data_IF_102832867656
#
_entry.id   IF_102832867656
#
_cell.length_a   1.000
_cell.length_b   1.000
_cell.length_c   1.000
_cell.angle_alpha   90.00
_cell.angle_beta   90.00
_cell.angle_gamma   90.00
#
_symmetry.space_group_name_H-M   'P 1'
#
loop_
_entity.id
_entity.type
_entity.pdbx_description
1 polymer ?
#
# COMPACT_ATOMS: atom_id res chain seq x y z
N UNK A 1 66.30 -8.35 13.27
CA UNK A 1 65.22 -7.96 12.24
C UNK A 1 64.78 -8.14 11.13
N UNK A 2 63.62 -8.91 11.34
CA UNK A 2 62.33 -9.33 10.58
C UNK A 2 61.65 -8.88 9.85
N UNK A 3 62.01 -8.77 8.73
CA UNK A 3 60.51 -7.94 7.82
C UNK A 3 59.56 -8.85 7.62
N UNK A 4 58.45 -8.29 8.33
CA UNK A 4 57.06 -9.30 8.25
C UNK A 4 56.43 -8.98 6.90
N UNK A 5 56.32 -9.47 6.35
CA UNK A 5 55.44 -9.78 4.63
C UNK A 5 54.03 -9.26 5.22
N UNK A 6 53.27 -8.30 4.81
CA UNK A 6 51.85 -8.03 4.20
C UNK A 6 50.90 -8.96 3.82
N UNK A 7 50.46 -9.56 4.18
CA UNK A 7 49.90 -10.33 3.33
C UNK A 7 48.43 -10.15 3.07
N UNK A 8 47.92 -9.59 2.33
CA UNK A 8 46.48 -8.98 2.14
C UNK A 8 45.90 -10.23 1.59
N UNK A 9 44.85 -10.64 2.05
CA UNK A 9 43.70 -11.98 1.63
C UNK A 9 43.12 -11.64 0.16
N UNK A 10 43.39 -11.89 -1.20
CA UNK A 10 42.73 -11.48 -2.00
C UNK A 10 41.73 -12.23 -1.89
N UNK A 11 40.51 -11.00 -2.09
CA UNK A 11 39.08 -11.03 -2.26
C UNK A 11 38.48 -11.99 -3.20
N UNK A 12 38.12 -13.34 -2.70
CA UNK A 12 37.74 -13.90 -4.09
C UNK A 12 36.52 -13.01 -4.64
N UNK A 13 36.71 -13.44 -5.99
CA UNK A 13 35.32 -12.35 -6.92
C UNK A 13 34.19 -13.19 -6.63
N UNK A 14 33.26 -12.55 -6.07
CA UNK A 14 31.74 -13.25 -6.22
C UNK A 14 31.18 -13.45 -7.00
N UNK A 15 30.80 -14.33 -7.02
CA UNK A 15 29.61 -15.12 -8.63
C UNK A 15 29.14 -14.31 -8.75
N UNK A 16 28.69 -14.16 -10.13
CA UNK A 16 27.95 -13.18 -10.87
C UNK A 16 26.13 -13.89 -10.37
N UNK A 17 26.05 -14.60 -9.87
CA UNK A 17 24.57 -14.95 -9.67
C UNK A 17 24.20 -14.21 -8.43
N UNK A 18 25.57 -13.64 -7.46
CA UNK A 18 24.69 -12.80 -6.37
C UNK A 18 24.65 -11.90 -6.94
N UNK A 19 24.56 -10.95 -7.80
CA UNK A 19 24.51 -9.82 -8.22
C UNK A 19 22.75 -9.84 -9.13
N UNK A 20 22.50 -10.75 -9.13
CA UNK A 20 21.16 -10.95 -9.82
C UNK A 20 19.82 -10.91 -8.46
N UNK A 21 20.35 -11.47 -7.36
CA UNK A 21 19.80 -11.08 -6.03
C UNK A 21 20.58 -9.89 -5.29
N UNK A 22 20.37 -8.84 -6.12
CA UNK A 22 20.89 -7.90 -5.43
C UNK A 22 20.31 -7.84 -4.01
N UNK A 23 21.59 -7.80 -3.16
CA UNK A 23 21.03 -7.23 -1.11
C UNK A 23 19.90 -6.03 -1.62
N UNK A 24 18.35 -6.55 -2.03
CA UNK A 24 17.82 -5.63 -2.09
C UNK A 24 17.61 -5.21 -0.59
N UNK A 25 17.35 -4.34 0.19
CA UNK A 25 17.38 -3.98 1.17
C UNK A 25 16.41 -4.33 1.98
N UNK A 26 16.47 -5.93 2.80
CA UNK A 26 15.66 -6.49 3.44
C UNK A 26 14.51 -5.77 4.16
N UNK A 27 15.00 -4.47 4.31
CA UNK A 27 14.63 -3.72 5.14
C UNK A 27 12.50 -3.04 4.44
N UNK A 28 12.87 -3.76 3.38
CA UNK A 28 11.37 -2.83 2.23
C UNK A 28 10.60 -3.91 1.89
N UNK A 29 11.06 -4.73 1.65
CA UNK A 29 10.22 -6.04 1.34
C UNK A 29 9.19 -6.80 2.35
N UNK A 30 7.67 -6.67 1.69
CA UNK A 30 6.91 -7.39 2.09
C UNK A 30 6.46 -8.15 1.34
N UNK A 31 6.26 -9.29 1.73
CA UNK A 31 5.78 -10.78 1.01
C UNK A 31 4.71 -10.72 0.31
N UNK A 32 4.32 -11.01 -0.95
CA UNK A 32 3.02 -10.99 -1.58
C UNK A 32 1.85 -11.57 -0.71
N UNK A 33 1.85 -12.47 0.12
CA UNK A 33 0.74 -12.79 1.03
C UNK A 33 0.52 -11.84 2.23
N UNK A 34 1.82 -11.22 2.62
CA UNK A 34 1.37 -9.68 3.95
C UNK A 34 0.66 -9.01 2.81
N UNK A 35 1.04 -8.37 1.65
CA UNK A 35 0.54 -7.53 0.80
C UNK A 35 -0.80 -7.73 0.44
N UNK A 36 -1.36 -8.48 0.38
CA UNK A 36 -2.75 -9.20 0.08
C UNK A 36 -3.47 -8.78 1.43
N UNK A 37 -2.49 -9.51 2.31
CA UNK A 37 -3.83 -9.39 3.57
C UNK A 37 -3.64 -7.86 4.02
N UNK A 38 -3.03 -6.89 3.93
CA UNK A 38 -2.82 -5.54 4.14
C UNK A 38 -4.28 -5.19 2.96
N UNK A 39 -3.89 -5.44 2.01
CA UNK A 39 -4.95 -5.13 0.73
C UNK A 39 -6.41 -5.70 1.13
N UNK A 40 -7.02 -6.71 1.61
CA UNK A 40 -8.23 -6.91 2.20
C UNK A 40 -8.41 -6.38 3.74
N UNK A 41 -7.41 -5.84 4.29
CA UNK A 41 -7.68 -5.24 5.43
C UNK A 41 -8.04 -4.07 4.77
N UNK A 42 -7.62 -3.00 4.08
CA UNK A 42 -7.72 -1.60 3.60
C UNK A 42 -8.81 -1.81 2.90
N UNK A 43 -9.44 -3.08 2.31
CA UNK A 43 -10.87 -3.37 1.90
C UNK A 43 -11.99 -2.97 2.66
N UNK A 44 -11.93 -3.98 3.61
CA UNK A 44 -13.05 -4.04 4.99
C UNK A 44 -13.07 -2.91 5.13
N UNK A 45 -12.28 -1.93 5.72
CA UNK A 45 -12.30 -0.78 6.08
C UNK A 45 -12.57 0.11 5.25
N UNK A 46 -13.02 0.50 4.10
CA UNK A 46 -13.60 0.96 2.87
C UNK A 46 -14.84 0.78 2.88
N UNK A 47 -15.31 -0.64 3.22
CA UNK A 47 -16.56 -1.18 3.00
C UNK A 47 -17.26 -0.81 3.80
N UNK A 48 -16.99 -0.73 5.27
CA UNK A 48 -17.29 -0.41 6.38
C UNK A 48 -17.51 0.81 6.43
N UNK A 49 -16.93 1.98 6.07
CA UNK A 49 -16.50 3.29 5.68
C UNK A 49 -17.97 4.00 4.73
N UNK A 50 -17.66 3.28 3.50
CA UNK A 50 -18.14 3.47 2.84
C UNK A 50 -19.71 2.98 2.29
N UNK A 51 -19.92 1.89 3.49
CA UNK A 51 -21.38 1.44 3.57
C UNK A 51 -22.71 2.13 2.86
N UNK A 52 -22.48 3.89 3.01
CA UNK A 52 -24.10 3.86 2.58
C UNK A 52 -24.11 4.47 1.16
N UNK A 53 -22.73 4.52 0.80
CA UNK A 53 -22.67 4.88 -0.98
C UNK A 53 -22.75 3.62 -1.60
N UNK A 54 -22.10 2.49 -1.36
CA UNK A 54 -22.34 1.52 -1.67
C UNK A 54 -23.77 1.06 -1.50
N UNK A 55 -24.66 0.99 -0.41
CA UNK A 55 -26.32 0.81 -0.12
C UNK A 55 -26.68 1.68 -1.55
N UNK A 56 -26.63 3.11 -1.82
CA UNK A 56 -27.19 3.86 -2.58
C UNK A 56 -27.19 3.54 -4.05
N UNK A 57 -25.72 2.91 -4.45
CA UNK A 57 -25.51 2.40 -5.47
C UNK A 57 -26.24 0.84 -5.53
N UNK A 58 -26.28 -0.12 -4.85
CA UNK A 58 -27.09 -1.27 -5.31
C UNK A 58 -28.30 -0.73 -4.67
N UNK A 59 -29.30 0.23 -3.97
CA UNK A 59 -30.65 0.11 -3.75
C UNK A 59 -30.97 1.00 -5.69
N UNK A 60 -30.23 1.65 -6.15
CA UNK A 60 -30.24 2.15 -7.44
C UNK A 60 -30.40 1.02 -8.49
N UNK A 61 -29.40 0.30 -7.95
CA UNK A 61 -29.36 -1.19 -9.11
C UNK A 61 -30.69 -1.87 -9.32
N UNK A 62 -31.03 -2.27 -7.92
CA UNK A 62 -32.29 -3.42 -7.65
C UNK A 62 -33.10 -2.73 -8.73
N UNK A 63 -33.40 -4.27 -9.90
CA UNK A 63 -34.12 -3.79 -10.86
C UNK A 63 -34.26 -3.36 -11.88
N UNK A 64 -32.62 -3.34 -12.26
CA UNK A 64 -32.66 -2.33 -13.35
C UNK A 64 -31.55 -3.16 -14.53
N UNK A 65 -31.55 -3.42 -15.86
CA UNK A 65 -30.65 -4.77 -16.47
C UNK A 65 -29.43 -3.56 -16.79
N UNK A 66 -29.56 -2.61 -16.72
CA UNK A 66 -28.25 -1.77 -17.50
C UNK A 66 -28.16 -0.64 -16.19
N UNK A 67 -27.81 -1.47 -15.13
CA UNK A 67 -27.88 -1.21 -13.67
C UNK A 67 -26.44 0.27 -13.34
N UNK A 68 -25.23 -0.15 -14.59
CA UNK A 68 -24.26 0.45 -14.15
C UNK A 68 -24.17 1.62 -15.10
N UNK A 69 -24.63 1.43 -16.10
CA UNK A 69 -24.74 2.98 -16.76
C UNK A 69 -26.19 3.66 -16.10
N UNK A 70 -26.97 3.24 -15.72
CA UNK A 70 -28.21 3.97 -15.07
C UNK A 70 -28.13 4.76 -13.99
N UNK A 71 -26.87 3.94 -13.01
CA UNK A 71 -26.60 4.77 -11.68
C UNK A 71 -24.88 4.90 -11.62
N UNK A 72 -24.26 4.96 -12.70
CA UNK A 72 -22.79 5.71 -13.01
C UNK A 72 -22.59 6.87 -11.98
N UNK A 73 -23.58 7.88 -11.60
CA UNK A 73 -22.80 8.58 -10.44
C UNK A 73 -23.08 8.47 -8.67
N UNK A 74 -23.75 6.87 -8.78
CA UNK A 74 -23.79 6.40 -7.22
C UNK A 74 -22.49 5.75 -7.27
N UNK A 75 -22.31 4.77 -8.84
CA UNK A 75 -20.81 4.18 -8.46
C UNK A 75 -19.92 4.64 -7.98
N UNK A 76 -20.10 5.92 -9.20
CA UNK A 76 -18.56 6.78 -9.04
C UNK A 76 -17.62 7.29 -7.81
N UNK A 77 -19.66 7.86 -6.96
CA UNK A 77 -19.17 8.15 -5.87
C UNK A 77 -19.02 7.25 -4.64
N UNK A 78 -19.14 5.96 -5.04
CA UNK A 78 -19.11 4.71 -4.27
C UNK A 78 -17.42 4.28 -4.27
N UNK A 79 -16.96 4.32 -5.88
CA UNK A 79 -15.66 3.77 -5.96
C UNK A 79 -14.72 5.24 -5.60
N UNK A 80 -15.01 6.82 -5.54
CA UNK A 80 -14.70 7.51 -5.29
C UNK A 80 -13.72 7.69 -3.29
N UNK A 81 -14.78 7.42 -2.68
CA UNK A 81 -15.05 6.54 -1.51
C UNK A 81 -14.20 5.44 -1.34
N UNK A 82 -14.39 4.43 -1.86
CA UNK A 82 -13.65 3.36 -1.69
C UNK A 82 -11.96 3.78 -2.00
N UNK A 83 -11.37 4.46 -3.34
CA UNK A 83 -10.22 4.59 -3.63
C UNK A 83 -9.72 5.58 -2.49
N UNK A 84 -10.32 6.40 -1.48
CA UNK A 84 -9.86 6.97 -0.28
C UNK A 84 -9.41 5.76 0.67
N UNK A 85 -9.67 4.98 1.09
CA UNK A 85 -8.82 4.05 2.00
C UNK A 85 -8.03 2.94 0.93
N UNK A 86 -8.47 2.32 -0.64
CA UNK A 86 -7.80 1.54 -0.68
C UNK A 86 -6.63 2.03 -2.11
N UNK A 87 -6.24 3.26 -2.14
CA UNK A 87 -5.08 4.29 -2.60
C UNK A 87 -3.79 2.86 -2.56
N UNK A 88 -3.03 3.14 -3.59
CA UNK A 88 -1.51 2.80 -3.29
C UNK A 88 -0.86 3.46 -2.09
N UNK A 89 -0.94 4.70 -1.75
CA UNK A 89 -0.05 5.15 -0.60
C UNK A 89 -0.68 4.74 0.58
N UNK A 90 -1.98 4.27 0.82
CA UNK A 90 -2.00 3.72 1.93
C UNK A 90 -1.80 2.41 2.56
N UNK A 91 -1.66 1.30 1.00
CA UNK A 91 -1.21 -0.21 1.15
C UNK A 91 0.52 0.14 1.26
N UNK A 92 1.15 1.03 1.01
CA UNK A 92 2.60 1.56 1.20
C UNK A 92 2.45 2.16 2.79
N UNK A 93 1.93 2.87 3.01
CA UNK A 93 2.11 3.57 4.59
C UNK A 93 1.85 2.29 5.38
N UNK A 94 0.76 1.28 4.88
CA UNK A 94 0.82 0.23 5.98
C UNK A 94 1.83 -0.69 5.86
N UNK A 95 2.08 -0.92 4.61
CA UNK A 95 3.48 -2.48 4.48
C UNK A 95 4.64 -1.83 5.18
N UNK A 96 5.06 -0.24 5.40
CA UNK A 96 5.98 0.48 6.23
C UNK A 96 5.73 0.23 7.45
N UNK A 97 5.02 0.16 8.04
CA UNK A 97 4.73 -0.07 9.20
C UNK A 97 4.93 -1.51 9.76
N UNK A 98 3.87 -1.68 8.78
CA UNK A 98 4.34 -3.86 9.18
C UNK A 98 5.53 -4.49 9.45
N UNK A 99 6.97 -3.59 8.66
CA UNK A 99 8.28 -3.86 8.31
C UNK A 99 8.64 -3.54 9.63
N UNK A 100 8.52 -2.23 10.37
CA UNK A 100 8.99 -1.20 11.12
C UNK A 100 8.67 -2.22 12.48
N UNK A 101 7.55 -3.10 12.63
CA UNK A 101 6.70 -4.03 13.78
C UNK A 101 7.75 -5.15 13.34
N UNK A 102 8.38 -5.02 12.62
CA UNK A 102 8.97 -6.40 12.72
C UNK A 102 8.72 -7.68 12.10
N UNK A 103 7.52 -7.68 10.92
CA UNK A 103 6.58 -8.61 10.54
C UNK A 103 5.66 -9.64 11.76
N UNK A 104 5.14 -8.80 12.12
CA UNK A 104 4.50 -9.65 12.95
C UNK A 104 3.41 -10.83 12.60
N UNK A 105 3.58 -12.17 13.39
CA UNK A 105 2.71 -13.26 12.68
C UNK A 105 1.18 -12.77 12.95
N UNK A 106 0.86 -12.12 14.50
CA UNK A 106 -0.31 -11.19 14.65
C UNK A 106 -0.51 -10.20 14.81
N UNK A 107 -0.21 -9.21 13.67
CA UNK A 107 -0.79 -7.87 13.44
C UNK A 107 -1.51 -7.06 14.17
N UNK A 108 -1.09 -6.13 14.84
CA UNK A 108 -2.38 -5.40 15.73
C UNK A 108 -3.06 -4.46 14.50
N UNK A 109 -3.54 -4.36 13.78
CA UNK A 109 -4.32 -4.10 12.81
C UNK A 109 -4.80 -2.43 13.24
N UNK A 110 -5.21 -2.42 14.37
CA UNK A 110 -5.54 -0.85 14.85
C UNK A 110 -4.26 -0.06 14.65
N UNK A 111 -2.96 -0.19 15.56
CA UNK A 111 -2.05 0.30 15.51
C UNK A 111 -1.60 0.60 14.02
N UNK A 112 -1.86 -0.31 12.93
CA UNK A 112 -1.46 -0.61 11.49
C UNK A 112 -2.13 0.24 11.06
N UNK A 113 -3.64 0.56 11.10
CA UNK A 113 -4.19 1.37 10.42
C UNK A 113 -4.32 2.73 10.43
N UNK A 114 -4.26 2.67 12.15
CA UNK A 114 -4.17 4.42 12.26
C UNK A 114 -3.90 5.69 11.28
N UNK A 115 -5.11 6.53 11.04
CA UNK A 115 -4.53 7.45 10.05
C UNK A 115 -4.73 7.15 8.56
N UNK A 116 -5.18 6.18 8.09
CA UNK A 116 -5.29 6.11 6.48
C UNK A 116 -6.24 6.64 6.09
N UNK A 117 -7.55 7.33 6.74
CA UNK A 117 -8.11 8.53 5.91
C UNK A 117 -7.63 9.59 5.91
N UNK A 118 -6.13 10.09 6.22
CA UNK A 118 -6.28 11.10 5.97
C UNK A 118 -5.05 11.43 5.05
N UNK A 119 -4.40 10.02 4.57
CA UNK A 119 -3.04 10.12 3.83
C UNK A 119 -3.68 10.51 2.24
N UNK A 120 -5.16 9.85 1.73
CA UNK A 120 -5.45 10.32 0.28
C UNK A 120 -5.87 11.41 0.07
N UNK A 121 -6.12 12.40 1.40
CA UNK A 121 -6.55 13.93 0.85
C UNK A 121 -5.38 14.65 0.88
N UNK A 122 -4.13 14.48 1.92
CA UNK A 122 -3.06 15.56 2.02
C UNK A 122 -2.19 15.34 0.79
N UNK A 123 -2.51 13.98 -0.31
CA UNK A 123 -1.41 14.53 -1.43
C UNK A 123 -2.37 15.43 -2.62
N UNK A 124 -4.07 14.90 -2.68
CA UNK A 124 -4.73 15.90 -3.32
C UNK A 124 -5.16 17.05 -3.36
N UNK A 125 -4.67 17.38 -1.90
CA UNK A 125 -4.18 18.96 -1.39
C UNK A 125 -3.36 19.41 -2.26
N UNK A 126 -2.01 18.55 -2.02
CA UNK A 126 -0.84 19.12 -2.44
C UNK A 126 -0.65 19.13 -4.21
N UNK A 127 -0.97 18.05 -4.80
CA UNK A 127 -1.04 18.59 -6.39
C UNK A 127 -1.62 19.42 -6.64
N UNK A 128 -3.42 19.59 -5.99
CA UNK A 128 -3.79 21.00 -6.16
C UNK A 128 -2.71 22.06 -5.93
N UNK A 129 -2.60 22.65 -4.77
CA UNK A 129 -1.80 22.99 -4.94
C UNK A 129 -0.70 23.57 -5.23
N UNK A 130 0.07 22.47 -6.23
CA UNK A 130 0.87 22.76 -7.05
C UNK A 130 0.50 23.00 -8.66
N UNK A 131 -0.42 22.47 -9.24
CA UNK A 131 -1.48 22.74 -10.21
C UNK A 131 -1.94 24.46 -9.98
N UNK A 132 -1.90 24.87 -9.41
CA UNK A 132 -2.66 26.55 -8.60
C UNK A 132 -1.55 27.50 -8.66
N UNK A 133 -0.62 26.74 -8.76
CA UNK A 133 0.73 27.68 -8.05
C UNK A 133 1.66 27.95 -9.94
N UNK A 134 1.06 27.24 -10.45
CA UNK A 134 1.79 27.36 -12.21
C UNK A 134 1.15 28.12 -12.97
#
# INVERSE_FOLDING_TARGET
MEAAGNAQPIARPTPWWESIFGAGDDKTYVSPHARNKIVLKLSKIGEAKCQPQIEAFNQCCRGKNFAQLMCKGKYDASQECMHRYMNDDNAELVAKRWVELGRPHKPDWSVLLAGIEEAGDRKGAEAAAKASAA
#
